data_IF_140837647791
#
_entry.id   IF_140837647791
#
_cell.length_a   1.000
_cell.length_b   1.000
_cell.length_c   1.000
_cell.angle_alpha   90.00
_cell.angle_beta   90.00
_cell.angle_gamma   90.00
#
_symmetry.space_group_name_H-M   'P 1'
#
loop_
_entity.id
_entity.type
_entity.pdbx_description
1 polymer ?
#
# COMPACT_ATOMS: atom_id res chain seq x y z
N UNK A 1 -5.63 -22.26 30.51
CA UNK A 1 -5.99 -22.25 29.05
C UNK A 1 -4.84 -21.66 28.10
N UNK A 2 -4.21 -22.70 27.24
CA UNK A 2 -3.15 -21.99 26.12
C UNK A 2 -3.98 -21.01 25.16
N UNK A 3 -3.75 -19.97 25.24
CA UNK A 3 -4.47 -18.72 24.42
C UNK A 3 -3.96 -19.67 22.82
N UNK A 4 -4.50 -19.11 21.57
CA UNK A 4 -4.65 -19.30 20.35
C UNK A 4 -2.95 -19.57 19.41
N UNK A 5 -2.65 -20.43 18.77
CA UNK A 5 -1.78 -20.72 18.53
C UNK A 5 -1.56 -20.42 16.87
N UNK A 6 -0.66 -19.94 16.54
CA UNK A 6 -0.61 -20.71 14.79
C UNK A 6 0.17 -22.13 14.47
N UNK A 7 -0.56 -22.49 13.83
CA UNK A 7 0.61 -23.90 13.05
C UNK A 7 2.16 -23.33 12.90
N UNK A 8 3.33 -24.25 12.98
CA UNK A 8 4.38 -24.31 13.02
C UNK A 8 4.72 -23.11 11.51
N UNK A 9 5.91 -22.76 11.33
CA UNK A 9 6.02 -22.05 9.95
C UNK A 9 4.96 -20.76 9.88
N UNK A 10 4.12 -20.71 10.33
CA UNK A 10 3.44 -19.74 9.36
C UNK A 10 3.87 -18.01 11.00
N UNK A 11 4.20 -17.11 9.80
CA UNK A 11 4.43 -15.59 10.22
C UNK A 11 2.94 -15.33 10.76
N UNK A 12 2.91 -14.68 11.68
CA UNK A 12 1.59 -13.95 12.24
C UNK A 12 0.52 -12.91 11.07
N UNK A 13 1.55 -12.10 11.12
CA UNK A 13 1.26 -11.45 9.95
C UNK A 13 1.55 -11.40 8.73
N UNK A 14 0.50 -10.80 7.64
CA UNK A 14 0.16 -11.09 6.26
C UNK A 14 0.33 -9.53 5.72
N UNK A 15 1.72 -8.67 5.45
CA UNK A 15 1.35 -7.67 4.80
C UNK A 15 0.62 -7.48 3.11
N UNK A 16 0.12 -6.94 2.71
CA UNK A 16 -0.85 -7.08 1.70
C UNK A 16 -0.57 -5.71 0.94
N UNK A 17 0.27 -5.73 -0.29
CA UNK A 17 0.71 -4.12 -0.58
C UNK A 17 0.83 -4.75 -2.40
N UNK A 18 0.81 -3.40 -2.83
CA UNK A 18 1.23 -3.37 -4.35
C UNK A 18 2.47 -2.88 -4.67
N UNK A 19 3.16 -3.27 -5.81
CA UNK A 19 4.42 -3.14 -6.19
C UNK A 19 5.05 -2.11 -5.79
N UNK A 20 4.31 -1.03 -6.18
CA UNK A 20 5.06 0.52 -6.12
C UNK A 20 3.66 0.93 -4.97
N UNK A 21 3.89 1.19 -3.88
CA UNK A 21 3.16 2.14 -2.81
C UNK A 21 3.72 2.35 -1.26
N UNK A 22 3.97 4.02 -1.77
CA UNK A 22 4.81 4.73 -0.24
C UNK A 22 4.15 4.04 1.44
N UNK A 23 2.49 3.78 0.86
CA UNK A 23 1.79 3.75 2.38
C UNK A 23 2.05 2.07 2.56
N UNK A 24 2.13 1.18 1.81
CA UNK A 24 2.80 0.20 1.63
C UNK A 24 4.53 0.11 2.56
N UNK A 25 5.18 0.78 2.12
CA UNK A 25 6.54 0.94 2.09
C UNK A 25 6.67 1.65 3.62
N UNK A 26 6.08 1.97 4.57
CA UNK A 26 5.88 2.74 5.99
C UNK A 26 5.61 1.77 6.26
N UNK A 27 4.30 0.87 6.28
CA UNK A 27 4.28 0.05 7.14
C UNK A 27 5.08 -1.31 7.11
N UNK A 28 5.95 -1.64 5.99
CA UNK A 28 7.05 -2.38 5.59
C UNK A 28 8.29 -2.31 6.55
N UNK A 29 8.28 -1.37 6.82
CA UNK A 29 9.52 -0.50 7.38
C UNK A 29 9.05 -0.38 8.52
N UNK A 30 8.14 0.16 9.56
CA UNK A 30 7.70 -0.44 10.73
C UNK A 30 7.68 -1.48 10.87
N UNK A 31 7.37 -3.00 10.38
CA UNK A 31 7.14 -4.04 10.72
C UNK A 31 8.84 -4.25 10.98
N UNK A 32 9.61 -4.52 9.80
CA UNK A 32 11.14 -4.48 10.14
C UNK A 32 11.54 -4.00 10.89
N UNK A 33 11.64 -2.91 11.33
CA UNK A 33 12.13 -1.92 12.74
C UNK A 33 11.84 -2.75 14.23
N UNK A 34 10.44 -3.22 14.01
CA UNK A 34 10.00 -3.88 15.48
C UNK A 34 10.16 -5.18 15.11
N UNK A 35 10.50 -5.43 13.97
CA UNK A 35 11.21 -7.22 14.86
C UNK A 35 9.74 -8.14 14.33
N UNK A 36 8.45 -7.64 13.66
CA UNK A 36 7.27 -8.13 13.69
C UNK A 36 7.45 -9.30 13.07
N UNK A 37 6.82 -10.62 12.81
CA UNK A 37 6.87 -12.13 12.46
C UNK A 37 5.45 -11.84 11.21
N UNK A 38 6.48 -11.01 9.67
CA UNK A 38 5.35 -10.84 9.14
C UNK A 38 5.91 -11.77 7.44
N UNK A 39 4.79 -12.34 6.70
CA UNK A 39 4.92 -12.09 4.77
C UNK A 39 4.52 -11.54 4.49
N UNK A 40 4.87 -11.04 3.01
CA UNK A 40 4.14 -10.03 1.95
C UNK A 40 3.99 -11.04 0.92
N UNK A 41 2.33 -10.11 0.44
CA UNK A 41 1.81 -10.64 -0.55
C UNK A 41 1.31 -9.29 -1.34
N UNK A 42 1.62 -9.63 -2.40
CA UNK A 42 1.39 -8.39 -3.59
C UNK A 42 0.10 -8.48 -3.71
N UNK A 43 -0.60 -7.45 -4.24
CA UNK A 43 -1.77 -7.94 -5.59
C UNK A 43 -2.15 -6.55 -6.26
N UNK A 44 -2.67 -6.50 -7.25
CA UNK A 44 -2.80 -5.68 -8.22
C UNK A 44 -3.80 -4.41 -7.37
N UNK A 45 -2.94 -3.64 -6.61
CA UNK A 45 -3.84 -2.48 -6.04
C UNK A 45 -4.78 -1.32 -6.37
N UNK A 46 -4.86 -0.91 -7.94
CA UNK A 46 -5.85 -0.28 -8.48
C UNK A 46 -6.80 -1.74 -8.74
N UNK A 47 -6.52 -2.72 -9.16
CA UNK A 47 -7.90 -3.26 -9.52
C UNK A 47 -8.30 -4.07 -8.25
N UNK A 48 -7.83 -3.62 -6.90
CA UNK A 48 -8.69 -4.41 -5.63
C UNK A 48 -9.32 -2.91 -5.34
N UNK A 49 -9.12 -1.81 -5.53
CA UNK A 49 -9.85 -0.60 -5.34
C UNK A 49 -10.95 -0.66 -6.34
N UNK A 50 -11.03 -0.90 -7.28
CA UNK A 50 -12.57 -1.35 -8.06
C UNK A 50 -13.15 -2.48 -7.88
N UNK A 51 -12.32 -3.61 -7.81
CA UNK A 51 -13.09 -4.83 -7.44
C UNK A 51 -13.34 -5.76 -6.20
N UNK A 52 -12.56 -4.79 -5.03
CA UNK A 52 -13.18 -5.23 -3.76
C UNK A 52 -13.41 -3.96 -2.99
N UNK A 53 -13.42 -2.78 -3.59
CA UNK A 53 -13.80 -1.33 -2.79
C UNK A 53 -12.55 -1.24 -1.64
N UNK A 54 -10.99 -1.92 -1.71
CA UNK A 54 -10.05 -2.09 -0.59
C UNK A 54 -9.19 -1.19 -1.87
N UNK A 55 -8.22 -0.17 -0.83
CA UNK A 55 -7.08 0.35 -1.18
C UNK A 55 -5.87 -0.49 -0.59
N UNK A 56 -4.67 -1.00 -0.89
CA UNK A 56 -3.74 -1.31 0.33
C UNK A 56 -2.53 -0.55 0.41
N UNK A 57 -2.18 -0.16 1.78
CA UNK A 57 -1.70 -1.42 2.13
C UNK A 57 -2.84 -2.05 3.35
N UNK A 58 -3.36 -3.25 3.61
CA UNK A 58 -4.18 -3.80 4.75
C UNK A 58 -2.74 -4.84 5.50
N UNK A 59 -3.28 -5.32 6.68
CA UNK A 59 -2.21 -6.30 7.37
C UNK A 59 -3.82 -7.30 7.90
N UNK A 60 -3.00 -8.37 7.86
CA UNK A 60 -3.77 -9.50 8.39
C UNK A 60 -3.23 -9.89 9.60
N UNK A 61 -3.87 -9.73 10.59
CA UNK A 61 -3.44 -10.91 11.77
C UNK A 61 -3.82 -12.12 11.81
N UNK A 62 -3.36 -13.54 11.54
CA UNK A 62 -3.62 -14.86 11.59
C UNK A 62 -4.26 -15.31 12.62
N UNK A 63 -3.93 -14.07 13.93
CA UNK A 63 -3.93 -14.91 15.25
C UNK A 63 -5.60 -14.68 15.76
N UNK A 64 -5.76 -12.96 15.63
CA UNK A 64 -7.32 -12.42 15.54
C UNK A 64 -8.10 -12.70 14.86
N UNK A 65 -7.57 -13.33 13.28
CA UNK A 65 -8.54 -13.38 12.31
C UNK A 65 -8.61 -11.68 11.88
N UNK A 66 -7.78 -10.80 11.93
CA UNK A 66 -8.15 -9.47 11.82
C UNK A 66 -7.59 -9.03 10.64
N UNK A 67 -8.63 -7.89 9.90
CA UNK A 67 -7.82 -7.28 8.75
C UNK A 67 -8.25 -5.52 8.88
N UNK A 68 -7.01 -4.88 9.15
CA UNK A 68 -6.42 -3.82 9.14
C UNK A 68 -6.08 -3.01 7.68
N UNK A 69 -7.18 -2.26 7.45
CA UNK A 69 -6.50 -1.67 6.38
C UNK A 69 -6.04 0.27 6.62
N UNK A 70 -5.45 0.72 5.97
CA UNK A 70 -4.64 1.93 5.72
C UNK A 70 -3.37 2.29 6.87
N UNK A 71 -2.14 2.48 6.21
CA UNK A 71 -1.29 2.71 7.06
C UNK A 71 -1.19 2.93 8.27
N UNK A 72 -2.20 4.35 8.80
CA UNK A 72 -2.04 5.05 10.08
C UNK A 72 -2.98 3.95 11.22
N UNK A 73 -4.09 2.93 10.58
CA UNK A 73 -4.60 2.41 11.17
C UNK A 73 -3.72 1.06 11.69
N UNK A 74 -2.93 0.11 10.49
CA UNK A 74 -2.12 -0.60 11.14
C UNK A 74 -0.86 -0.34 11.65
N UNK A 75 -0.46 0.75 11.95
CA UNK A 75 0.60 1.10 13.35
C UNK A 75 0.05 1.42 14.33
N UNK A 76 -1.15 1.57 14.02
CA UNK A 76 -1.70 2.08 15.81
C UNK A 76 -2.17 1.15 16.36
N UNK A 77 -2.44 -0.34 15.19
CA UNK A 77 -2.99 -1.92 15.86
C UNK A 77 -1.51 -2.27 16.35
N UNK A 78 -0.43 -2.07 15.55
CA UNK A 78 0.83 -2.95 15.75
C UNK A 78 1.49 -2.03 17.00
N UNK A 79 1.16 -0.76 17.32
CA UNK A 79 1.59 -0.45 18.75
C UNK A 79 0.67 -0.99 19.71
N UNK A 80 -0.39 -1.42 19.87
CA UNK A 80 -1.67 -1.74 21.13
C UNK A 80 -1.46 -3.41 20.77
N UNK A 81 -1.52 -3.90 19.67
CA UNK A 81 -1.28 -5.69 19.87
C UNK A 81 0.08 -6.16 19.65
N UNK A 82 0.93 -5.89 18.77
CA UNK A 82 1.62 -6.44 18.71
C UNK A 82 3.01 -5.54 19.76
N UNK A 83 3.65 -4.60 20.16
CA UNK A 83 4.88 -4.80 21.01
C UNK A 83 4.12 -4.74 22.59
N UNK A 84 2.79 -4.95 23.06
CA UNK A 84 2.80 -5.55 24.38
C UNK A 84 3.29 -7.45 24.34
N UNK A 85 3.29 -7.37 23.52
CA UNK A 85 3.53 -9.42 22.93
C UNK A 85 5.18 -9.43 23.08
N UNK A 86 6.12 -8.62 22.81
CA UNK A 86 7.53 -8.66 22.45
C UNK A 86 8.04 -9.15 24.21
N UNK A 87 9.16 -9.92 23.50
CA UNK A 87 9.91 -10.69 24.74
C UNK A 87 10.71 -9.70 25.82
N UNK A 88 11.66 -8.91 25.30
CA UNK A 88 12.41 -8.35 25.71
C UNK A 88 11.53 -6.64 26.26
N UNK A 89 11.99 -6.26 27.74
CA UNK A 89 11.21 -4.67 27.60
C UNK A 89 12.01 -3.79 26.95
N UNK A 90 13.60 -4.05 26.52
CA UNK A 90 14.18 -2.92 25.63
C UNK A 90 13.34 -2.47 24.54
N UNK A 91 13.38 -4.16 23.71
CA UNK A 91 12.52 -4.23 22.11
C UNK A 91 11.19 -3.37 22.59
N UNK A 92 10.28 -3.38 23.31
CA UNK A 92 9.43 -3.15 22.88
C UNK A 92 9.37 -1.51 23.83
N UNK A 93 10.34 -0.98 24.85
CA UNK A 93 10.35 0.55 24.66
C UNK A 93 11.13 0.94 23.09
N UNK A 94 11.73 0.32 22.48
CA UNK A 94 11.95 0.82 21.13
C UNK A 94 11.35 0.93 20.51
N UNK A 95 10.23 -0.19 20.50
CA UNK A 95 9.48 -0.06 19.51
C UNK A 95 7.71 0.95 19.68
N UNK A 96 7.35 1.30 21.36
CA UNK A 96 6.63 2.09 21.75
C UNK A 96 7.08 3.43 21.03
N UNK A 97 8.66 3.85 21.56
CA UNK A 97 8.87 5.10 20.87
C UNK A 97 9.28 5.47 19.64
N UNK A 98 9.09 4.27 18.47
CA UNK A 98 9.07 4.66 17.18
C UNK A 98 7.81 4.55 16.76
N UNK A 99 6.79 4.15 17.36
CA UNK A 99 5.37 3.96 17.11
C UNK A 99 4.81 5.11 17.50
N UNK A 100 5.52 5.78 18.19
CA UNK A 100 4.42 6.62 19.09
C UNK A 100 4.25 8.54 18.61
N UNK A 101 3.25 8.49 18.31
CA UNK A 101 2.44 9.51 17.69
C UNK A 101 2.44 11.28 18.51
N UNK A 102 3.65 11.79 18.41
CA UNK A 102 4.18 13.09 19.04
C UNK A 102 3.41 13.95 17.88
N UNK A 103 3.14 15.24 18.58
CA UNK A 103 2.60 16.51 17.06
C UNK A 103 3.57 16.47 16.53
N UNK A 104 5.32 15.95 16.35
CA UNK A 104 5.89 16.46 15.05
C UNK A 104 6.21 14.93 14.62
N UNK A 105 5.84 14.01 14.97
CA UNK A 105 5.80 12.35 13.44
C UNK A 105 4.34 12.87 13.20
N UNK A 106 3.36 13.20 13.57
CA UNK A 106 2.27 13.35 13.05
C UNK A 106 2.58 14.59 11.89
N UNK A 107 3.11 15.69 12.24
CA UNK A 107 3.35 16.91 11.15
C UNK A 107 4.12 16.03 10.03
N UNK A 108 4.96 15.07 10.00
CA UNK A 108 6.09 14.70 9.60
C UNK A 108 5.34 13.60 8.49
N UNK A 109 4.38 13.09 9.15
CA UNK A 109 3.41 11.83 8.36
C UNK A 109 2.26 12.59 7.61
N UNK A 110 1.75 13.80 7.36
CA UNK A 110 1.07 14.95 6.74
C UNK A 110 2.17 14.71 5.41
N UNK A 111 3.19 15.59 5.80
CA UNK A 111 3.96 16.22 4.82
C UNK A 111 4.35 14.57 3.49
N UNK A 112 4.40 13.55 4.29
CA UNK A 112 5.04 12.57 3.44
C UNK A 112 4.19 11.99 2.94
N UNK A 113 2.32 12.04 3.40
CA UNK A 113 0.89 11.89 2.71
C UNK A 113 1.41 12.81 1.93
N UNK A 114 0.82 13.94 1.74
CA UNK A 114 0.99 14.91 0.76
C UNK A 114 1.68 14.49 -0.38
N UNK A 115 3.37 14.94 0.28
CA UNK A 115 4.40 13.74 -0.94
C UNK A 115 4.07 12.91 -1.77
N UNK A 116 3.65 12.23 -1.63
CA UNK A 116 3.05 10.59 -1.52
C UNK A 116 2.06 10.76 -2.75
N UNK A 117 0.89 11.77 -2.13
CA UNK A 117 -0.18 12.01 -3.38
C UNK A 117 0.47 12.62 -4.40
N UNK A 118 1.39 13.83 -4.27
CA UNK A 118 2.07 14.93 -5.50
C UNK A 118 2.64 13.86 -6.20
N UNK A 119 3.77 12.63 -5.81
CA UNK A 119 4.23 11.03 -6.62
C UNK A 119 3.18 10.59 -7.34
N UNK A 120 2.05 10.36 -6.45
CA UNK A 120 0.99 9.34 -7.42
C UNK A 120 0.42 10.30 -8.36
N UNK A 121 0.15 11.36 -7.91
CA UNK A 121 -0.78 11.93 -9.40
C UNK A 121 0.25 12.56 -10.24
N UNK A 122 1.33 12.91 -10.14
CA UNK A 122 2.62 13.04 -11.18
C UNK A 122 2.69 12.16 -11.92
N UNK A 123 2.58 10.31 -11.48
CA UNK A 123 3.38 9.15 -12.02
C UNK A 123 2.22 8.74 -13.16
N UNK A 124 0.57 9.13 -12.20
CA UNK A 124 -0.05 8.63 -12.57
C UNK A 124 -0.62 9.61 -14.02
N UNK A 125 -0.62 11.04 -13.84
CA UNK A 125 -0.88 11.75 -15.05
C UNK A 125 0.12 11.13 -16.17
N UNK A 126 1.21 10.86 -16.35
CA UNK A 126 2.06 10.25 -17.83
C UNK A 126 1.82 9.30 -17.57
N UNK A 127 1.42 7.51 -16.82
CA UNK A 127 1.28 6.49 -16.89
C UNK A 127 0.00 6.28 -18.14
N UNK A 128 -1.08 7.45 -17.39
CA UNK A 128 -2.44 7.10 -18.63
C UNK A 128 -2.57 8.13 -19.18
N UNK A 129 -1.74 8.98 -19.77
CA UNK A 129 -1.75 9.42 -20.74
C UNK A 129 -2.15 8.72 -22.14
N UNK A 130 -2.57 9.66 -22.93
CA UNK A 130 -3.35 8.79 -24.14
C UNK A 130 -2.92 8.52 -25.10
N UNK A 131 -1.47 8.93 -25.46
CA UNK A 131 -0.69 7.94 -26.27
C UNK A 131 0.28 7.55 -25.75
N UNK A 132 0.10 7.09 -24.32
CA UNK A 132 1.41 5.75 -23.78
C UNK A 132 0.97 4.65 -23.67
N UNK A 133 1.93 3.58 -24.10
CA UNK A 133 1.35 2.24 -24.60
C UNK A 133 0.89 2.01 -23.18
N UNK A 134 -0.24 0.90 -23.06
CA UNK A 134 -0.21 0.22 -22.12
C UNK A 134 0.08 -0.61 -21.40
N UNK A 135 1.62 -1.36 -21.68
CA UNK A 135 2.80 -1.82 -21.21
C UNK A 135 2.99 -0.98 -20.27
N UNK A 136 3.45 -0.10 -20.11
CA UNK A 136 3.72 0.90 -18.70
C UNK A 136 2.68 1.04 -17.67
N UNK A 137 1.37 1.33 -18.03
CA UNK A 137 0.56 0.78 -16.83
C UNK A 137 0.31 -0.25 -16.64
N UNK A 138 0.54 -1.55 -16.84
CA UNK A 138 0.41 -2.88 -16.60
C UNK A 138 2.06 -3.48 -15.45
N UNK A 139 3.28 -2.34 -16.40
CA UNK A 139 4.45 -2.54 -15.58
C UNK A 139 3.85 -2.14 -13.99
N UNK A 140 3.54 -0.68 -14.06
CA UNK A 140 3.56 0.03 -12.55
C UNK A 140 2.33 -0.62 -11.50
N UNK A 141 1.24 -1.54 -12.13
CA UNK A 141 0.61 -2.07 -11.42
C UNK A 141 0.30 -3.66 -11.63
N UNK A 142 1.83 -3.97 -11.78
CA UNK A 142 2.47 -5.33 -11.06
C UNK A 142 1.87 -6.96 -12.03
N UNK A 143 1.52 -5.83 -13.49
CA UNK A 143 1.25 -7.47 -14.80
C UNK A 143 2.23 -8.47 -14.41
N UNK A 144 3.59 -7.93 -14.43
CA UNK A 144 4.85 -8.55 -14.53
C UNK A 144 5.37 -9.35 -13.19
N UNK A 145 4.29 -8.59 -12.06
CA UNK A 145 5.61 -8.94 -10.80
C UNK A 145 5.04 -10.83 -10.59
N UNK A 146 6.22 -11.38 -10.19
CA UNK A 146 6.16 -13.08 -9.94
C UNK A 146 5.13 -12.99 -8.23
N UNK A 147 4.85 -12.41 -7.13
CA UNK A 147 4.53 -12.15 -6.47
C UNK A 147 2.95 -11.82 -6.42
N UNK A 148 2.58 -11.41 -7.46
CA UNK A 148 1.14 -11.24 -7.74
C UNK A 148 0.50 -12.24 -8.24
N UNK A 149 -0.95 -13.02 -7.91
CA UNK A 149 -1.34 -14.19 -8.65
C UNK A 149 -1.84 -14.33 -9.42
N UNK A 150 -1.28 -15.16 -10.27
CA UNK A 150 -1.24 -15.42 -12.02
C UNK A 150 -2.40 -14.99 -12.39
N UNK A 151 -3.92 -15.56 -11.66
CA UNK A 151 -5.20 -14.94 -12.55
C UNK A 151 -5.46 -13.26 -12.06
N UNK A 152 -4.94 -13.06 -11.90
CA UNK A 152 -4.70 -11.10 -11.16
C UNK A 152 -4.11 -10.55 -12.47
N UNK A 153 -3.06 -11.41 -12.82
CA UNK A 153 -1.83 -10.70 -13.88
C UNK A 153 -2.34 -11.37 -15.25
N UNK A 154 -3.44 -12.26 -15.30
CA UNK A 154 -3.98 -12.42 -16.53
C UNK A 154 -4.91 -11.56 -16.64
N UNK A 155 -6.33 -10.86 -15.80
CA UNK A 155 -7.31 -10.54 -15.87
C UNK A 155 -6.66 -8.52 -16.12
N UNK A 156 -5.17 -8.13 -15.27
CA UNK A 156 -5.05 -6.85 -15.94
C UNK A 156 -4.86 -6.99 -17.09
N UNK A 157 -3.76 -7.83 -17.57
CA UNK A 157 -3.49 -7.63 -19.06
C UNK A 157 -4.42 -7.62 -19.91
N UNK A 158 -5.82 -8.54 -19.97
CA UNK A 158 -6.65 -8.34 -20.41
C UNK A 158 -7.72 -7.18 -20.60
N UNK A 159 -7.54 -6.36 -19.14
CA UNK A 159 -8.56 -5.64 -18.76
C UNK A 159 -8.08 -4.06 -19.22
N UNK A 160 -6.36 -4.30 -18.91
CA UNK A 160 -5.67 -3.01 -19.45
C UNK A 160 -6.60 -1.83 -20.01
N UNK A 161 -6.85 -1.86 -21.42
CA UNK A 161 -7.49 -0.88 -22.07
C UNK A 161 -8.75 0.01 -21.35
N UNK A 162 -9.30 -0.79 -20.53
CA UNK A 162 -10.70 -0.20 -19.85
C UNK A 162 -10.41 0.09 -18.57
N UNK A 163 -9.29 -0.56 -17.77
CA UNK A 163 -8.77 0.30 -16.56
C UNK A 163 -8.38 1.28 -16.68
N UNK A 164 -7.05 1.33 -17.95
CA UNK A 164 -6.68 2.81 -18.47
C UNK A 164 -7.64 3.77 -18.53
N UNK A 165 -8.67 3.14 -19.30
CA UNK A 165 -9.90 4.62 -19.47
C UNK A 165 -10.15 4.69 -18.65
N UNK A 166 -10.93 3.93 -17.53
CA UNK A 166 -11.68 4.04 -16.34
C UNK A 166 -10.79 5.21 -15.34
N UNK A 167 -9.55 4.75 -15.35
CA UNK A 167 -8.91 5.81 -14.27
C UNK A 167 -8.94 7.21 -14.52
N UNK A 168 -8.54 7.45 -16.43
CA UNK A 168 -8.84 8.51 -16.60
C UNK A 168 -10.09 8.94 -16.28
N UNK A 169 -10.91 8.54 -16.35
CA UNK A 169 -12.03 9.50 -16.43
C UNK A 169 -12.31 9.57 -14.85
N UNK A 170 -11.83 8.78 -13.96
CA UNK A 170 -12.13 8.88 -12.55
C UNK A 170 -11.11 10.18 -11.95
N UNK A 171 -9.86 10.60 -12.68
CA UNK A 171 -8.88 11.17 -12.25
C UNK A 171 -9.12 12.85 -13.31
N UNK A 172 -10.61 12.42 -13.83
CA UNK A 172 -10.71 13.51 -14.45
C UNK A 172 -10.01 14.51 -15.43
N UNK A 173 -8.77 13.05 -16.10
CA UNK A 173 -7.53 13.22 -17.12
C UNK A 173 -8.13 13.73 -18.71
N UNK A 174 -9.17 14.26 -18.68
CA UNK A 174 -9.90 14.76 -20.34
C UNK A 174 -8.81 15.29 -21.20
N UNK A 175 -9.32 15.47 -22.62
CA UNK A 175 -8.54 16.14 -23.59
C UNK A 175 -8.44 17.41 -23.52
N UNK A 176 -8.52 18.44 -22.19
CA UNK A 176 -8.80 19.25 -21.96
C UNK A 176 -6.83 20.10 -21.52
N UNK A 177 -7.12 18.78 -20.63
CA UNK A 177 -5.63 19.48 -19.47
C UNK A 177 -4.27 19.94 -19.78
N UNK A 178 -3.76 18.87 -21.52
CA UNK A 178 -2.71 19.15 -21.81
C UNK A 178 -2.36 20.79 -22.14
N UNK A 179 -3.88 21.88 -22.66
CA UNK A 179 -3.62 22.56 -23.24
C UNK A 179 -3.48 23.79 -21.80
N UNK A 180 -4.15 23.36 -20.27
CA UNK A 180 -3.94 24.33 -19.61
C UNK A 180 -2.90 24.56 -18.63
N UNK A 181 -1.91 23.13 -18.82
CA UNK A 181 -0.53 23.14 -18.14
C UNK A 181 0.56 23.69 -18.73
N UNK A 182 0.28 23.53 -19.88
CA UNK A 182 1.57 24.50 -21.07
C UNK A 182 1.19 26.02 -20.50
N UNK A 183 0.05 26.35 -20.32
CA UNK A 183 0.39 28.18 -19.92
C UNK A 183 0.57 28.73 -18.41
N UNK A 184 0.44 27.52 -18.16
CA UNK A 184 1.32 27.86 -16.42
C UNK A 184 3.03 27.41 -16.51
N UNK A 185 3.91 27.08 -17.88
CA UNK A 185 4.97 27.18 -17.52
C UNK A 185 6.00 28.34 -18.53
N UNK A 186 4.55 29.21 -18.88
CA UNK A 186 5.31 30.49 -19.60
C UNK A 186 5.77 31.98 -18.42
#
# INVERSE_FOLDING_TARGET
LTGPRLPPGVKRYQLVLMPLNHFGERVRFALDLIGAPYEEADVMGILTLFLRGRSVPWLVDRLSCSHIGNSDQILQYLSAVHVPTMPSAESRASAEKLLQRSPESLQWEERLNSLGHAVQGFGYYYVLHQDMPTQFPLVTWGAYEPHVPLLQRLMLRALAPCVKSGMRAVFQLGTSDAAQLRDHRK
#
